data_IF_866302784740
#
_entry.id   IF_866302784740
#
_cell.length_a   1.000
_cell.length_b   1.000
_cell.length_c   1.000
_cell.angle_alpha   90.00
_cell.angle_beta   90.00
_cell.angle_gamma   90.00
#
_symmetry.space_group_name_H-M   'P 1'
#
loop_
_entity.id
_entity.type
_entity.pdbx_description
1 polymer ?
#
# COMPACT_ATOMS: atom_id res chain seq x y z
N UNK A 1 16.71 -0.79 4.83
CA UNK A 1 17.91 -0.50 4.68
C UNK A 1 19.24 -0.64 4.00
N UNK A 2 19.54 -2.12 4.22
CA UNK A 2 20.76 -2.46 3.08
C UNK A 2 20.69 -1.93 2.36
N UNK A 3 19.90 -1.16 1.30
CA UNK A 3 19.70 -0.41 -0.11
C UNK A 3 20.29 0.73 0.00
N UNK A 4 19.96 1.44 1.06
CA UNK A 4 20.46 2.66 1.72
C UNK A 4 21.96 2.91 2.33
N UNK A 5 21.82 1.62 3.20
CA UNK A 5 23.34 1.88 4.10
C UNK A 5 24.00 0.36 3.49
N UNK A 6 24.59 0.54 2.40
CA UNK A 6 24.56 -1.31 2.04
C UNK A 6 26.32 -1.46 3.06
N UNK A 7 27.00 -0.57 3.44
CA UNK A 7 27.90 -0.67 4.89
C UNK A 7 27.56 -1.18 5.90
N UNK A 8 26.26 -1.18 6.16
CA UNK A 8 26.08 -1.97 7.72
C UNK A 8 25.83 -3.22 7.58
N UNK A 9 25.71 -3.91 6.16
CA UNK A 9 25.07 -5.37 6.17
C UNK A 9 23.78 -5.71 6.86
N UNK A 10 23.37 -5.12 7.39
CA UNK A 10 21.77 -5.32 8.20
C UNK A 10 21.94 -6.87 7.79
N UNK A 11 21.29 -7.70 9.01
CA UNK A 11 20.62 -8.43 8.96
C UNK A 11 19.02 -8.85 8.14
N UNK A 12 18.86 -9.14 7.50
CA UNK A 12 17.20 -9.94 6.60
C UNK A 12 16.96 -10.92 7.38
N UNK A 13 15.45 -10.78 8.24
CA UNK A 13 15.09 -12.15 8.31
C UNK A 13 14.14 -12.64 6.81
N UNK A 14 13.84 -13.76 6.59
CA UNK A 14 13.54 -14.43 5.70
C UNK A 14 11.92 -14.37 5.67
N UNK A 15 11.17 -14.22 4.95
CA UNK A 15 9.47 -13.94 4.71
C UNK A 15 9.37 -15.25 5.04
N UNK A 16 8.54 -15.49 6.21
CA UNK A 16 7.61 -16.75 6.92
C UNK A 16 6.39 -16.97 5.54
N UNK A 17 6.60 -18.08 4.15
CA UNK A 17 6.01 -18.27 3.36
C UNK A 17 4.34 -18.68 3.71
N UNK A 18 4.13 -18.95 5.34
CA UNK A 18 2.95 -19.56 5.77
C UNK A 18 1.80 -18.35 5.95
N UNK A 19 2.75 -16.96 6.36
CA UNK A 19 2.04 -15.75 7.03
C UNK A 19 2.07 -14.68 5.86
N UNK A 20 3.16 -14.63 5.07
CA UNK A 20 3.20 -13.40 4.01
C UNK A 20 3.98 -12.22 4.85
N UNK A 21 4.24 -12.96 6.02
CA UNK A 21 4.75 -11.48 7.12
C UNK A 21 6.25 -12.07 6.93
N UNK A 22 7.41 -10.92 7.22
CA UNK A 22 8.16 -10.57 7.39
C UNK A 22 8.42 -11.10 9.03
N UNK A 23 10.04 -12.36 9.53
CA UNK A 23 10.13 -12.07 11.14
C UNK A 23 10.79 -10.81 11.67
N UNK A 24 10.18 -10.53 12.37
CA UNK A 24 10.60 -9.29 13.61
C UNK A 24 12.13 -9.42 13.94
N UNK A 25 13.08 -9.27 13.37
CA UNK A 25 14.39 -9.27 13.60
C UNK A 25 15.15 -7.79 14.43
N UNK A 26 14.38 -6.81 14.12
CA UNK A 26 14.35 -5.67 15.17
C UNK A 26 13.75 -5.33 16.41
N UNK A 27 14.65 -5.43 17.47
CA UNK A 27 13.64 -5.57 18.97
C UNK A 27 13.78 -4.41 19.83
N UNK A 28 14.57 -2.89 18.64
CA UNK A 28 14.77 -1.76 19.26
C UNK A 28 14.82 -0.81 18.56
N UNK A 29 14.43 0.55 18.43
CA UNK A 29 14.85 1.53 17.82
C UNK A 29 16.08 1.92 17.19
N UNK A 30 16.73 1.99 16.28
CA UNK A 30 18.42 2.40 15.98
C UNK A 30 17.81 3.28 15.38
N UNK A 31 18.78 4.25 15.45
CA UNK A 31 19.00 5.48 14.15
C UNK A 31 20.32 5.39 13.92
N UNK A 32 20.56 5.34 12.72
CA UNK A 32 21.67 5.48 12.05
C UNK A 32 21.56 6.64 10.68
N UNK A 33 23.62 7.65 10.93
CA UNK A 33 23.50 8.85 10.54
C UNK A 33 23.40 8.31 9.07
N UNK A 34 22.89 9.47 8.06
CA UNK A 34 23.08 9.07 6.50
C UNK A 34 24.27 10.13 5.89
N UNK A 35 24.62 9.48 5.20
CA UNK A 35 25.94 10.49 4.47
C UNK A 35 26.10 11.73 3.77
N UNK A 36 24.12 12.03 3.45
CA UNK A 36 23.35 12.91 2.54
C UNK A 36 22.82 13.72 3.83
N UNK A 37 23.44 13.66 5.27
CA UNK A 37 22.61 14.51 6.50
C UNK A 37 21.73 14.09 6.59
N UNK A 38 21.56 13.90 7.93
CA UNK A 38 20.18 13.40 8.41
C UNK A 38 20.56 12.39 9.76
N UNK A 39 19.20 11.33 10.17
CA UNK A 39 19.16 10.15 10.69
C UNK A 39 17.91 9.60 10.14
N UNK A 40 17.87 7.98 9.59
CA UNK A 40 17.81 7.23 9.47
C UNK A 40 17.17 6.08 10.52
N UNK A 41 16.11 5.90 11.08
CA UNK A 41 15.56 5.32 12.15
C UNK A 41 14.95 3.77 11.72
N UNK A 42 15.78 2.83 12.14
CA UNK A 42 15.01 1.87 12.07
C UNK A 42 14.37 1.19 13.27
N UNK A 43 12.90 0.86 13.34
CA UNK A 43 11.84 0.70 14.27
C UNK A 43 11.13 -1.02 13.73
N UNK A 44 10.79 -1.67 15.10
CA UNK A 44 10.05 -2.83 14.69
C UNK A 44 9.19 -2.71 14.03
N UNK A 45 9.17 -3.81 12.90
CA UNK A 45 8.16 -4.05 11.86
C UNK A 45 6.58 -3.60 12.66
N UNK A 46 5.71 -3.06 12.13
CA UNK A 46 4.43 -3.28 12.50
C UNK A 46 3.78 -3.85 11.45
N UNK A 47 2.79 -5.21 12.29
CA UNK A 47 2.35 -6.72 11.35
C UNK A 47 1.10 -6.39 11.04
N UNK A 48 0.41 -5.21 11.46
CA UNK A 48 -1.33 -5.01 11.27
C UNK A 48 -1.64 -3.32 11.18
N UNK A 49 -2.25 -3.01 10.41
CA UNK A 49 -3.08 -2.47 10.25
C UNK A 49 -4.35 -2.34 11.67
N UNK A 50 -4.58 -1.98 12.18
CA UNK A 50 -5.55 -2.06 13.28
C UNK A 50 -7.47 -2.20 12.38
N UNK A 51 -7.74 -3.28 12.17
CA UNK A 51 -8.81 -3.23 11.72
C UNK A 51 -9.95 -2.26 11.62
N UNK A 52 -10.26 -1.89 12.76
CA UNK A 52 -11.36 -1.13 13.02
C UNK A 52 -11.51 0.27 12.36
N UNK A 53 -10.21 0.95 11.49
CA UNK A 53 -10.22 1.90 10.75
C UNK A 53 -10.81 2.10 9.58
N UNK A 54 -11.20 0.39 8.95
CA UNK A 54 -11.16 -0.22 7.68
C UNK A 54 -12.82 0.16 7.26
N UNK A 55 -13.86 1.63 6.92
CA UNK A 55 -15.27 1.03 6.95
C UNK A 55 -15.64 1.25 5.60
N UNK A 56 -16.50 1.02 5.16
CA UNK A 56 -17.25 1.43 3.86
C UNK A 56 -16.90 2.65 3.40
N UNK A 57 -16.82 4.15 3.91
CA UNK A 57 -16.10 5.19 3.94
C UNK A 57 -14.92 5.56 3.28
N UNK A 58 -13.78 4.21 3.41
CA UNK A 58 -13.06 4.23 3.45
C UNK A 58 -12.56 4.05 2.15
N UNK A 59 -13.46 2.92 1.74
CA UNK A 59 -13.16 2.38 0.48
C UNK A 59 -13.65 3.08 -0.95
N UNK A 60 -14.57 4.35 -0.81
CA UNK A 60 -15.14 5.26 -1.90
C UNK A 60 -13.72 6.21 -1.47
N UNK A 61 -12.77 6.32 -0.54
CA UNK A 61 -11.49 7.23 -0.66
C UNK A 61 -10.48 6.77 -1.24
N UNK A 62 -10.60 5.13 -1.07
CA UNK A 62 -9.03 5.15 -1.01
C UNK A 62 -7.96 5.52 -2.52
N UNK A 63 -8.76 5.73 -3.15
CA UNK A 63 -7.95 6.21 -4.32
C UNK A 63 -7.56 7.60 -3.80
N UNK A 64 -8.24 8.23 -3.16
CA UNK A 64 -7.69 9.83 -3.11
C UNK A 64 -6.65 9.37 -1.72
N UNK A 65 -6.41 8.44 -1.23
CA UNK A 65 -5.30 8.55 -0.02
C UNK A 65 -3.74 7.89 -1.29
N UNK A 66 -4.41 7.53 -2.49
CA UNK A 66 -2.49 7.56 -3.62
C UNK A 66 -2.75 8.93 -4.40
N UNK A 67 -1.86 9.55 -4.02
CA UNK A 67 -1.44 10.84 -4.11
C UNK A 67 -1.07 11.20 -5.83
N UNK A 68 -0.32 10.38 -6.11
CA UNK A 68 -0.08 9.73 -7.63
C UNK A 68 -1.54 9.32 -8.73
N UNK A 69 -2.41 9.30 -8.15
CA UNK A 69 -3.78 9.11 -8.34
C UNK A 69 -4.54 10.42 -8.61
N UNK A 70 -4.86 11.62 -7.93
CA UNK A 70 -5.49 12.69 -7.63
C UNK A 70 -5.47 13.00 -9.57
N UNK A 71 -4.44 13.09 -10.28
CA UNK A 71 -4.62 13.99 -11.41
C UNK A 71 -5.48 12.71 -12.99
N UNK A 72 -5.62 11.80 -12.54
CA UNK A 72 -6.60 10.80 -13.10
C UNK A 72 -7.23 10.44 -12.71
N UNK A 73 -7.96 10.36 -11.30
CA UNK A 73 -9.13 9.67 -10.85
C UNK A 73 -10.60 10.38 -11.22
N UNK A 74 -10.54 11.92 -11.94
CA UNK A 74 -11.70 12.52 -12.40
C UNK A 74 -11.72 12.67 -14.12
N UNK A 75 -10.80 11.85 -15.01
CA UNK A 75 -10.37 11.31 -16.26
C UNK A 75 -11.85 10.26 -16.63
N UNK A 76 -12.50 9.45 -15.67
CA UNK A 76 -13.16 8.22 -15.89
C UNK A 76 -14.38 8.47 -16.61
N UNK A 77 -14.53 7.35 -17.68
CA UNK A 77 -16.12 7.47 -18.26
C UNK A 77 -17.31 7.11 -17.26
N UNK A 78 -16.96 7.05 -16.11
CA UNK A 78 -17.89 6.91 -14.97
C UNK A 78 -17.61 7.40 -13.82
N UNK A 79 -18.68 8.02 -13.10
CA UNK A 79 -18.44 8.65 -11.58
C UNK A 79 -17.83 8.01 -9.83
N UNK A 80 -18.60 6.26 -10.71
CA UNK A 80 -18.78 5.34 -9.64
C UNK A 80 -17.30 4.50 -9.91
N UNK A 81 -16.25 4.93 -11.03
CA UNK A 81 -15.23 4.56 -11.24
C UNK A 81 -14.82 3.35 -9.98
N UNK A 82 -14.39 2.11 -9.99
CA UNK A 82 -13.50 1.89 -8.70
C UNK A 82 -11.98 1.67 -9.05
N UNK A 83 -11.90 2.05 -10.47
CA UNK A 83 -10.42 2.24 -11.07
C UNK A 83 -9.65 0.84 -11.13
N UNK A 84 -10.20 0.09 -10.92
CA UNK A 84 -9.50 -1.98 -11.09
C UNK A 84 -9.93 -2.35 -12.53
N UNK A 85 -11.06 -2.27 -13.09
CA UNK A 85 -10.86 -2.99 -14.65
C UNK A 85 -11.36 -2.09 -15.41
N UNK A 86 -12.44 -1.08 -15.27
CA UNK A 86 -13.09 -0.65 -15.67
C UNK A 86 -13.10 -0.08 -17.28
N UNK A 87 -13.38 -0.18 -18.42
CA UNK A 87 -13.08 0.46 -19.56
C UNK A 87 -13.33 2.14 -19.44
N UNK A 88 -12.39 2.91 -20.40
CA UNK A 88 -12.30 4.10 -19.97
C UNK A 88 -12.34 4.58 -18.31
N UNK A 89 -11.29 4.26 -17.93
CA UNK A 89 -10.67 4.60 -16.46
C UNK A 89 -9.13 5.35 -16.62
N UNK A 90 -9.63 6.66 -16.19
CA UNK A 90 -8.25 7.30 -16.99
C UNK A 90 -7.45 6.82 -16.15
N UNK A 91 -7.15 6.52 -14.45
CA UNK A 91 -6.19 6.33 -14.20
C UNK A 91 -5.53 4.83 -14.66
N UNK A 92 -6.41 3.68 -15.06
CA UNK A 92 -5.77 2.59 -16.03
C UNK A 92 -4.84 2.79 -17.11
N UNK A 93 -5.61 4.28 -17.93
CA UNK A 93 -4.89 4.69 -19.22
C UNK A 93 -3.17 5.34 -18.65
N UNK A 94 -3.44 6.19 -17.72
CA UNK A 94 -2.04 6.26 -17.27
C UNK A 94 -1.71 5.40 -16.66
N UNK A 95 -1.88 4.23 -16.09
CA UNK A 95 -0.75 2.79 -16.07
C UNK A 95 -0.32 2.67 -17.58
N UNK A 96 -1.21 2.58 -18.34
CA UNK A 96 -1.00 1.83 -19.80
C UNK A 96 0.41 2.56 -20.25
N UNK A 97 -0.18 4.10 -19.92
CA UNK A 97 1.18 5.19 -20.44
C UNK A 97 2.55 5.08 -19.35
N UNK A 98 2.48 4.42 -18.72
CA UNK A 98 3.75 4.38 -17.53
C UNK A 98 3.63 5.74 -16.76
N UNK A 99 2.78 6.44 -16.83
CA UNK A 99 2.46 7.38 -16.01
C UNK A 99 2.77 6.94 -14.20
N UNK A 100 1.66 6.26 -13.86
CA UNK A 100 1.65 5.45 -12.82
C UNK A 100 2.09 3.91 -13.27
N UNK A 101 3.22 3.60 -11.88
CA UNK A 101 3.37 2.39 -11.85
C UNK A 101 2.91 1.65 -11.75
N UNK A 102 2.76 0.57 -12.34
CA UNK A 102 1.84 -1.03 -12.39
C UNK A 102 1.76 -1.64 -10.95
N UNK A 103 2.87 -1.72 -10.18
CA UNK A 103 3.22 -1.88 -8.88
C UNK A 103 2.53 -1.66 -7.86
N UNK A 104 2.35 -0.03 -8.23
CA UNK A 104 1.69 1.29 -7.33
C UNK A 104 0.18 0.69 -7.36
N UNK A 105 -0.38 0.71 -8.37
CA UNK A 105 -1.68 0.28 -9.01
C UNK A 105 -2.20 -1.06 -8.53
N UNK A 106 -1.28 -2.01 -8.63
CA UNK A 106 -1.30 -3.15 -8.00
C UNK A 106 -1.60 -3.37 -6.49
N UNK A 107 -1.20 -2.57 -5.62
CA UNK A 107 -1.09 -2.35 -4.39
C UNK A 107 -2.29 -1.97 -4.25
N UNK A 108 -2.91 -0.91 -4.91
CA UNK A 108 -4.56 -0.42 -4.95
C UNK A 108 -5.57 -1.60 -4.91
N UNK A 109 -5.37 -2.47 -5.95
CA UNK A 109 -6.17 -3.34 -6.18
C UNK A 109 -6.46 -4.25 -5.20
N UNK A 110 -5.25 -4.50 -4.61
CA UNK A 110 -4.85 -5.55 -3.35
C UNK A 110 -6.03 -4.85 -2.19
N UNK A 111 -5.74 -3.56 -2.02
CA UNK A 111 -6.21 -3.39 -0.73
C UNK A 111 -8.11 -2.66 -0.78
N UNK A 112 -8.33 -2.47 -2.24
CA UNK A 112 -9.79 -2.39 -2.91
C UNK A 112 -10.29 -3.55 -2.20
N UNK A 113 -9.58 -4.70 -2.96
CA UNK A 113 -10.43 -5.88 -2.94
C UNK A 113 -10.30 -6.11 -1.18
N UNK A 114 -9.53 -6.14 -0.62
CA UNK A 114 -9.68 -6.60 1.00
C UNK A 114 -10.61 -5.69 1.51
N UNK A 115 -11.16 -4.60 1.23
CA UNK A 115 -12.45 -3.86 1.55
C UNK A 115 -13.35 -3.98 1.45
N UNK A 116 -13.51 -4.87 -0.08
CA UNK A 116 -14.64 -5.35 -0.35
C UNK A 116 -15.08 -6.40 0.47
N UNK A 117 -13.78 -7.29 0.87
CA UNK A 117 -13.98 -9.01 1.13
C UNK A 117 -14.45 -8.32 2.51
N UNK A 118 -14.61 -7.29 3.82
CA UNK A 118 -15.06 -6.93 4.89
C UNK A 118 -16.13 -6.59 4.68
N UNK A 119 -16.64 -5.63 3.70
CA UNK A 119 -18.15 -5.36 3.43
C UNK A 119 -19.25 -6.65 3.25
N UNK A 120 -18.78 -7.53 2.64
CA UNK A 120 -19.47 -8.74 2.48
C UNK A 120 -19.77 -9.21 3.96
N UNK A 121 -18.46 -9.40 4.73
CA UNK A 121 -18.63 -10.22 6.03
C UNK A 121 -19.76 -9.37 6.99
N UNK A 122 -19.91 -8.24 7.03
CA UNK A 122 -20.55 -7.40 7.98
C UNK A 122 -21.95 -7.20 7.45
N UNK A 123 -22.58 -7.10 6.09
CA UNK A 123 -23.85 -7.62 5.53
C UNK A 123 -24.06 -9.39 5.81
N UNK A 124 -23.80 -10.03 6.24
CA UNK A 124 -24.18 -11.21 6.57
C UNK A 124 -24.19 -11.55 7.78
N UNK A 125 -24.13 -10.45 8.61
CA UNK A 125 -24.92 -10.85 10.17
C UNK A 125 -26.14 -9.55 10.18
N UNK A 126 -27.10 -9.82 9.44
CA UNK A 126 -27.95 -9.46 9.62
C UNK A 126 -29.18 -10.07 9.07
#
# INVERSE_FOLDING_TARGET
LNVIFPELQLKTGEVSEKLGRGRHTTRHTELYRHALGGFVADTPGFSSVEEGLLTYDFKLHLAKCFRDFTDYTNNCRFTSCSHTCEKGCGLLEAVSEGKIQKSRHNSYVTLYEELKNIEQWNNKGK
#
